data_IF_840910870050
#
_entry.id   IF_840910870050
#
_cell.length_a   1.000
_cell.length_b   1.000
_cell.length_c   1.000
_cell.angle_alpha   90.00
_cell.angle_beta   90.00
_cell.angle_gamma   90.00
#
_symmetry.space_group_name_H-M   'P 1'
#
loop_
_entity.id
_entity.type
_entity.pdbx_description
1 polymer ?
#
# COMPACT_ATOMS: atom_id res chain seq x y z
N UNK A 1 40.44 42.12 50.78
CA UNK A 1 40.61 42.43 49.41
C UNK A 1 39.37 41.14 49.22
N UNK A 2 38.39 41.94 49.21
CA UNK A 2 37.10 40.99 49.16
C UNK A 2 36.92 40.36 47.69
N UNK A 3 37.04 38.96 47.66
CA UNK A 3 36.74 38.31 46.47
C UNK A 3 35.22 38.02 46.04
N UNK A 4 34.93 38.99 45.07
CA UNK A 4 33.32 38.56 44.53
C UNK A 4 33.36 37.31 44.27
N UNK A 5 31.66 36.47 43.94
CA UNK A 5 31.55 35.28 43.57
C UNK A 5 31.10 36.01 42.19
N UNK A 6 31.49 34.69 41.23
CA UNK A 6 31.69 34.66 40.27
C UNK A 6 30.32 34.07 39.82
N UNK A 7 29.78 35.59 38.57
CA UNK A 7 28.07 35.10 38.07
C UNK A 7 28.71 33.82 37.40
N UNK A 8 27.49 32.44 37.38
CA UNK A 8 27.52 31.73 36.44
C UNK A 8 27.18 32.25 34.80
N UNK A 9 27.41 31.74 34.16
CA UNK A 9 27.38 32.68 32.44
C UNK A 9 25.99 32.10 32.37
N UNK A 10 25.41 33.25 31.70
CA UNK A 10 24.22 33.29 30.81
C UNK A 10 24.53 32.62 29.70
N UNK A 11 23.22 31.43 29.76
CA UNK A 11 22.83 30.61 28.50
C UNK A 11 23.45 29.58 27.91
N UNK A 12 23.75 28.43 28.69
CA UNK A 12 23.62 26.95 28.04
C UNK A 12 21.97 27.45 26.93
N UNK A 13 22.66 27.34 24.90
CA UNK A 13 21.40 26.85 24.64
C UNK A 13 21.37 25.05 25.26
N UNK A 14 19.61 24.87 25.43
CA UNK A 14 19.51 23.48 25.34
C UNK A 14 19.86 22.57 24.35
N UNK A 15 20.24 21.45 24.40
CA UNK A 15 20.24 20.81 23.50
C UNK A 15 19.23 20.51 22.47
N UNK A 16 19.97 20.89 20.78
CA UNK A 16 18.39 20.44 20.58
C UNK A 16 17.90 19.26 20.40
N UNK A 17 16.38 19.14 20.58
CA UNK A 17 16.11 17.61 20.83
C UNK A 17 16.08 16.95 19.57
N UNK A 18 16.72 15.80 20.14
CA UNK A 18 16.74 14.67 18.58
C UNK A 18 15.59 14.26 17.91
N UNK A 19 15.70 13.67 16.92
CA UNK A 19 15.13 13.30 15.60
C UNK A 19 14.07 12.47 16.31
N UNK A 20 14.01 11.52 16.92
CA UNK A 20 12.76 10.72 17.09
C UNK A 20 11.74 11.63 18.44
N UNK A 21 12.59 12.55 18.77
CA UNK A 21 11.55 13.78 19.74
C UNK A 21 10.75 14.51 18.79
N UNK A 22 11.59 14.75 17.99
CA UNK A 22 10.54 16.05 16.77
C UNK A 22 9.36 14.97 16.18
N UNK A 23 9.74 14.10 15.93
CA UNK A 23 8.86 13.06 15.35
C UNK A 23 7.93 12.69 15.98
N UNK A 24 7.92 12.60 17.45
CA UNK A 24 6.74 11.99 18.40
C UNK A 24 6.11 13.58 18.64
N UNK A 25 6.88 14.75 18.77
CA UNK A 25 6.10 15.70 18.88
C UNK A 25 5.22 16.02 17.38
N UNK A 26 5.92 15.97 16.46
CA UNK A 26 4.93 15.98 15.19
C UNK A 26 3.68 15.23 15.28
N UNK A 27 4.25 14.04 15.91
CA UNK A 27 2.27 12.94 15.46
C UNK A 27 1.66 13.66 17.18
N UNK A 28 2.16 14.36 18.03
CA UNK A 28 1.54 14.83 19.45
C UNK A 28 0.29 15.88 18.60
N UNK A 29 1.08 16.92 17.61
CA UNK A 29 0.46 17.93 17.43
C UNK A 29 -0.53 17.59 16.34
N UNK A 30 -0.53 16.74 15.64
CA UNK A 30 -1.76 15.77 14.81
C UNK A 30 -2.77 14.91 15.76
N UNK A 31 -2.09 14.40 16.45
CA UNK A 31 -3.35 13.96 17.42
C UNK A 31 -3.83 15.19 17.67
N UNK A 32 -3.48 16.17 18.72
CA UNK A 32 -4.23 17.33 18.74
C UNK A 32 -4.99 17.92 18.22
N UNK A 33 -4.42 18.07 16.61
CA UNK A 33 -5.56 18.63 15.62
C UNK A 33 -6.52 18.36 15.19
N UNK A 34 -6.50 16.23 15.01
CA UNK A 34 -7.35 15.72 14.46
C UNK A 34 -8.68 15.54 15.85
N UNK A 35 -7.75 15.95 17.01
CA UNK A 35 -8.90 15.79 18.58
C UNK A 35 -9.45 16.71 18.41
N UNK A 36 -9.06 17.99 18.23
CA UNK A 36 -9.82 19.25 17.81
C UNK A 36 -11.02 19.40 16.44
N UNK A 37 -10.53 19.35 15.77
CA UNK A 37 -11.44 18.89 14.40
C UNK A 37 -12.78 18.04 14.42
N UNK A 38 -12.46 16.83 15.55
CA UNK A 38 -13.60 16.56 16.10
C UNK A 38 -14.42 16.87 16.93
N UNK A 39 -14.35 17.94 17.69
CA UNK A 39 -15.03 18.49 19.09
C UNK A 39 -14.46 17.35 20.64
N UNK A 40 -13.39 16.69 20.26
CA UNK A 40 -13.05 16.12 21.51
C UNK A 40 -12.52 16.51 22.52
N UNK A 41 -12.59 16.44 23.81
CA UNK A 41 -11.68 16.66 24.90
C UNK A 41 -11.07 15.17 24.70
N UNK A 42 -9.43 16.28 25.49
CA UNK A 42 -8.32 14.83 25.99
C UNK A 42 -9.20 13.69 27.04
N UNK A 43 -10.18 14.08 27.43
CA UNK A 43 -10.88 13.03 28.41
C UNK A 43 -12.12 11.80 27.77
N UNK A 44 -12.31 12.39 26.52
CA UNK A 44 -13.49 11.66 24.94
C UNK A 44 -12.16 11.20 24.37
N UNK A 45 -10.80 11.20 23.98
CA UNK A 45 -10.06 10.54 23.58
C UNK A 45 -9.74 9.23 24.09
N UNK A 46 -9.08 9.70 25.77
CA UNK A 46 -9.02 8.70 26.46
C UNK A 46 -9.92 7.67 26.96
N UNK A 47 -11.81 8.29 26.88
CA UNK A 47 -12.08 6.91 26.95
C UNK A 47 -12.60 6.08 25.82
N UNK A 48 -12.41 6.87 24.72
CA UNK A 48 -12.24 6.22 22.80
C UNK A 48 -10.98 5.03 23.20
N UNK A 49 -10.08 5.72 23.28
CA UNK A 49 -8.96 4.49 23.32
C UNK A 49 -9.30 3.50 24.20
N UNK A 50 -9.93 3.92 25.73
CA UNK A 50 -10.25 2.65 26.56
C UNK A 50 -11.28 1.73 25.86
N UNK A 51 -11.94 1.93 25.48
CA UNK A 51 -13.82 1.22 24.45
C UNK A 51 -13.16 0.48 23.70
N UNK A 52 -11.81 0.44 22.85
CA UNK A 52 -10.86 -0.02 21.74
C UNK A 52 -9.90 -0.62 22.57
N UNK A 53 -9.84 -1.20 23.77
CA UNK A 53 -9.17 -2.24 24.45
C UNK A 53 -7.65 -1.57 24.83
N UNK A 54 -7.34 -0.26 24.34
CA UNK A 54 -6.12 -0.09 25.08
C UNK A 54 -6.23 1.41 25.69
N UNK A 55 -5.94 1.34 27.02
CA UNK A 55 -6.29 2.58 28.01
C UNK A 55 -5.39 3.43 27.43
N UNK A 56 -5.17 4.60 27.01
CA UNK A 56 -4.33 5.94 27.43
C UNK A 56 -4.75 6.66 28.05
N UNK A 57 -4.37 7.28 29.72
CA UNK A 57 -4.88 8.05 30.57
C UNK A 57 -5.11 9.54 30.11
N UNK A 58 -5.72 10.73 30.44
CA UNK A 58 -5.93 11.93 30.25
C UNK A 58 -4.58 12.27 30.16
N UNK A 59 -4.10 12.13 31.67
CA UNK A 59 -2.61 12.93 31.81
C UNK A 59 -1.77 12.07 30.67
N UNK A 60 -1.98 11.49 30.35
CA UNK A 60 -0.94 10.65 29.18
C UNK A 60 -0.94 11.61 27.68
N UNK A 61 -2.24 11.64 27.80
CA UNK A 61 -2.47 12.48 26.33
C UNK A 61 -2.06 14.23 26.33
N UNK A 62 -2.25 13.86 27.96
CA UNK A 62 -2.14 15.91 27.61
C UNK A 62 -0.24 16.13 28.15
N UNK A 63 0.14 15.37 28.56
CA UNK A 63 1.54 14.92 28.31
C UNK A 63 2.04 14.72 27.43
N UNK A 64 1.54 14.19 25.92
CA UNK A 64 1.80 14.07 24.76
C UNK A 64 2.01 15.28 24.06
N UNK A 65 0.80 15.83 24.27
CA UNK A 65 -0.12 16.97 23.75
C UNK A 65 0.99 18.38 23.87
N UNK A 66 1.22 18.48 24.97
CA UNK A 66 1.85 19.67 25.76
C UNK A 66 3.38 19.21 25.35
N UNK A 67 4.02 17.70 24.90
CA UNK A 67 5.18 17.84 24.14
C UNK A 67 6.13 17.65 25.96
N UNK A 68 5.18 17.52 26.56
CA UNK A 68 6.25 16.71 28.08
C UNK A 68 6.45 15.42 28.09
N UNK A 69 6.03 14.62 26.86
CA UNK A 69 6.25 13.47 26.49
C UNK A 69 7.31 13.06 25.05
N UNK A 70 8.40 12.82 24.99
CA UNK A 70 8.77 12.58 23.74
C UNK A 70 8.82 11.70 23.12
N UNK A 71 7.71 10.47 23.29
CA UNK A 71 7.95 9.04 22.65
C UNK A 71 6.16 8.81 22.82
N UNK A 72 6.12 8.01 21.47
CA UNK A 72 5.07 7.74 20.58
C UNK A 72 5.11 6.07 20.72
N UNK A 73 4.50 5.04 20.77
CA UNK A 73 4.54 3.71 20.64
C UNK A 73 4.07 3.41 19.37
N UNK A 74 4.10 2.09 18.71
CA UNK A 74 3.41 1.93 17.35
C UNK A 74 1.79 1.71 17.34
N UNK A 75 1.85 0.91 18.79
CA UNK A 75 0.44 0.92 19.56
C UNK A 75 -0.50 2.32 19.61
N UNK A 76 0.31 3.17 20.39
CA UNK A 76 -0.08 4.01 20.74
C UNK A 76 -0.45 5.09 18.92
N UNK A 77 0.11 4.80 18.39
CA UNK A 77 -0.26 5.67 17.08
C UNK A 77 -1.00 4.98 16.41
N UNK A 78 -1.42 3.78 16.41
CA UNK A 78 -2.48 2.51 15.73
C UNK A 78 -3.80 3.28 16.34
N UNK A 79 -3.95 3.00 18.05
CA UNK A 79 -5.08 3.19 18.56
C UNK A 79 -5.34 4.46 18.72
N UNK A 80 -4.68 5.49 18.55
CA UNK A 80 -4.77 6.77 18.74
C UNK A 80 -5.62 7.85 17.10
N UNK A 81 -4.69 6.74 15.90
CA UNK A 81 -5.65 7.02 15.12
C UNK A 81 -7.17 6.33 14.47
N UNK A 82 -7.37 4.91 15.03
CA UNK A 82 -8.02 4.54 14.84
C UNK A 82 -9.73 5.40 16.20
N UNK A 83 -8.97 5.97 17.24
CA UNK A 83 -10.18 6.47 18.51
C UNK A 83 -9.90 8.07 17.78
N UNK A 84 -9.57 8.48 16.86
CA UNK A 84 -9.67 9.85 15.85
C UNK A 84 -10.25 9.25 14.91
N UNK A 85 -10.66 8.09 14.11
CA UNK A 85 -10.78 7.84 12.55
C UNK A 85 -10.19 8.17 11.49
N UNK A 86 -8.69 8.45 11.89
CA UNK A 86 -7.64 8.91 11.30
C UNK A 86 -7.07 8.07 10.40
N UNK A 87 -6.71 7.71 9.12
CA UNK A 87 -5.33 7.20 8.44
C UNK A 87 -3.96 7.17 9.79
N UNK A 88 -3.64 6.06 9.97
CA UNK A 88 -2.52 6.70 10.71
C UNK A 88 -1.64 7.36 10.40
N UNK A 89 -0.83 7.32 8.68
CA UNK A 89 -0.26 7.57 8.04
C UNK A 89 -0.27 9.09 7.97
N UNK A 90 -1.77 9.56 8.42
CA UNK A 90 -1.74 11.64 8.41
C UNK A 90 -1.51 12.07 10.04
N UNK A 91 -0.67 10.75 10.75
CA UNK A 91 -0.62 11.23 12.23
C UNK A 91 1.05 11.44 12.12
N UNK A 92 1.53 10.33 11.24
CA UNK A 92 2.91 10.85 10.72
C UNK A 92 3.27 11.70 9.71
N UNK A 93 2.50 11.92 8.46
CA UNK A 93 2.70 12.73 7.69
C UNK A 93 1.44 13.41 7.39
N UNK A 94 1.10 14.99 7.78
CA UNK A 94 0.33 15.75 7.53
C UNK A 94 0.18 16.58 6.11
N UNK A 95 -0.31 15.28 5.12
CA UNK A 95 -0.37 15.77 4.17
C UNK A 95 -1.62 17.08 3.96
N UNK A 96 -1.22 18.06 3.18
CA UNK A 96 -1.62 19.36 2.85
C UNK A 96 -1.57 20.49 3.89
N UNK A 97 -0.88 19.99 5.69
CA UNK A 97 -0.65 20.91 6.40
C UNK A 97 0.79 21.07 6.22
N UNK A 98 1.53 20.40 6.11
CA UNK A 98 3.24 21.08 6.09
C UNK A 98 3.86 20.47 4.81
N UNK A 99 4.32 21.51 4.35
CA UNK A 99 5.26 21.57 3.06
C UNK A 99 6.16 20.45 3.23
N UNK A 100 7.36 20.32 4.41
CA UNK A 100 8.03 19.26 4.05
C UNK A 100 8.47 19.00 5.53
N UNK A 101 8.84 17.73 5.90
CA UNK A 101 8.77 16.98 7.26
C UNK A 101 10.38 16.21 6.75
N UNK A 102 10.99 16.48 8.26
CA UNK A 102 11.84 15.51 7.87
C UNK A 102 11.80 13.99 8.63
N UNK A 103 11.72 12.59 7.85
CA UNK A 103 10.70 12.07 8.29
C UNK A 103 11.86 10.52 8.46
N UNK A 104 13.10 10.93 8.14
CA UNK A 104 14.57 10.22 8.56
C UNK A 104 15.56 10.82 9.17
N UNK A 105 16.22 10.71 9.97
CA UNK A 105 17.15 11.99 10.23
C UNK A 105 18.15 12.44 8.89
N UNK A 106 18.04 13.80 9.10
CA UNK A 106 18.67 14.56 7.80
C UNK A 106 18.43 14.62 6.11
N UNK A 107 16.84 13.84 6.89
CA UNK A 107 16.19 13.02 5.52
C UNK A 107 14.47 13.84 5.38
N UNK A 108 14.67 14.91 4.29
CA UNK A 108 13.43 15.79 4.19
C UNK A 108 13.31 15.68 3.32
N UNK A 109 11.18 15.43 3.32
CA UNK A 109 10.74 15.99 1.98
C UNK A 109 9.36 15.38 2.06
N UNK A 110 8.22 15.74 1.16
CA UNK A 110 7.04 16.43 1.40
C UNK A 110 6.45 15.35 2.22
N UNK A 111 5.02 15.64 3.03
CA UNK A 111 4.48 14.29 3.53
C UNK A 111 3.84 13.66 2.45
N UNK A 112 3.43 13.85 1.29
CA UNK A 112 2.82 13.27 0.10
C UNK A 112 3.88 12.15 -0.06
N UNK A 113 4.93 12.35 -0.23
CA UNK A 113 6.27 11.42 -0.71
C UNK A 113 6.57 10.32 0.66
N UNK A 114 6.26 10.96 2.15
CA UNK A 114 6.45 9.77 2.77
C UNK A 114 5.32 9.40 3.05
N UNK A 115 4.03 9.71 2.40
CA UNK A 115 3.29 8.53 2.49
C UNK A 115 3.00 7.85 1.33
N UNK A 116 3.57 7.85 0.39
CA UNK A 116 3.94 7.01 -0.57
C UNK A 116 5.12 6.14 -0.14
N UNK A 117 6.13 6.45 0.37
CA UNK A 117 7.04 5.42 1.26
C UNK A 117 5.96 4.48 1.97
N UNK A 118 5.40 4.86 3.00
CA UNK A 118 4.93 3.95 3.81
C UNK A 118 3.84 3.20 2.81
N UNK A 119 3.13 3.27 1.88
CA UNK A 119 2.63 2.59 1.78
C UNK A 119 3.08 1.70 0.33
N UNK A 120 4.82 2.16 0.25
CA UNK A 120 5.16 1.02 -0.72
C UNK A 120 5.21 1.50 -1.97
N UNK A 121 4.71 2.86 -2.63
CA UNK A 121 4.75 3.30 -3.86
C UNK A 121 5.08 4.49 -4.06
N UNK A 122 6.50 4.79 -3.29
CA UNK A 122 7.58 5.43 -3.71
C UNK A 122 8.88 5.07 -2.97
N UNK A 123 9.96 5.51 -3.97
CA UNK A 123 11.06 5.26 -3.02
C UNK A 123 11.85 6.59 -1.85
N UNK A 124 12.07 6.14 -1.09
CA UNK A 124 12.92 6.86 -0.45
C UNK A 124 14.29 6.97 -0.05
N UNK A 125 15.03 8.30 -1.11
CA UNK A 125 16.35 8.41 -1.10
C UNK A 125 17.04 9.30 0.09
N UNK A 126 17.62 8.34 0.98
CA UNK A 126 18.43 8.23 2.42
C UNK A 126 19.74 7.59 1.92
N UNK A 127 20.72 7.81 2.87
CA UNK A 127 21.96 7.25 2.68
C UNK A 127 21.91 6.09 2.96
N UNK A 128 22.68 4.93 2.05
CA UNK A 128 22.61 3.76 2.35
C UNK A 128 21.43 2.71 1.55
N UNK A 129 20.56 3.81 0.83
CA UNK A 129 19.68 3.05 0.46
C UNK A 129 19.79 1.91 -1.05
N UNK A 130 18.91 0.73 -0.71
CA UNK A 130 19.30 0.15 -1.51
C UNK A 130 17.62 0.31 -2.80
N UNK A 131 18.11 0.59 -4.17
CA UNK A 131 16.52 -0.15 -4.97
C UNK A 131 16.43 -1.42 -5.12
N UNK A 132 17.42 -2.46 -5.10
CA UNK A 132 17.11 -3.92 -5.67
C UNK A 132 16.36 -4.23 -4.42
N UNK A 133 17.31 -4.18 -3.40
CA UNK A 133 16.20 -4.56 -2.19
C UNK A 133 14.83 -4.15 -1.45
N UNK A 134 14.60 -2.63 -1.91
CA UNK A 134 13.11 -2.43 -1.52
C UNK A 134 12.58 -2.72 -2.93
N UNK A 135 12.98 -3.01 -4.23
CA UNK A 135 11.90 -3.32 -5.45
C UNK A 135 11.78 -4.78 -4.53
N UNK A 136 12.51 -5.29 -4.61
CA UNK A 136 12.50 -6.92 -3.99
C UNK A 136 11.10 -7.24 -2.76
N UNK A 137 11.29 -6.19 -1.40
CA UNK A 137 10.47 -6.69 -0.91
C UNK A 137 8.95 -5.70 -1.17
N UNK A 138 9.15 -4.78 -2.17
CA UNK A 138 7.69 -3.99 -2.98
C UNK A 138 7.15 -5.37 -3.59
N UNK A 139 7.07 -6.07 -4.11
CA UNK A 139 6.93 -7.11 -4.85
C UNK A 139 5.76 -7.67 -4.31
N UNK A 140 5.16 -8.31 -3.46
CA UNK A 140 4.20 -8.63 -2.67
C UNK A 140 2.94 -7.34 -2.63
N UNK A 141 3.67 -6.08 -2.19
CA UNK A 141 2.40 -4.74 -2.11
C UNK A 141 2.38 -4.76 -4.08
N UNK A 142 2.78 -4.74 -4.78
CA UNK A 142 2.39 -4.38 -5.66
C UNK A 142 1.72 -5.61 -6.79
N UNK A 143 1.97 -6.81 -6.39
CA UNK A 143 1.02 -7.96 -6.88
C UNK A 143 -0.22 -8.02 -6.29
N UNK A 144 -0.75 -7.43 -4.77
CA UNK A 144 -1.71 -7.28 -4.46
C UNK A 144 -2.54 -5.80 -5.02
N UNK A 145 -1.66 -4.96 -5.50
CA UNK A 145 -2.24 -3.96 -6.05
C UNK A 145 -2.94 -3.98 -7.26
N UNK A 146 -2.05 -4.91 -7.98
CA UNK A 146 -2.61 -4.65 -9.53
C UNK A 146 -3.50 -6.30 -9.08
N UNK A 147 -3.58 -7.20 -8.40
CA UNK A 147 -5.07 -7.63 -7.98
C UNK A 147 -6.21 -6.94 -8.23
N UNK A 148 -5.93 -5.97 -6.81
CA UNK A 148 -7.32 -4.68 -6.62
C UNK A 148 -7.65 -4.30 -7.89
N UNK A 149 -6.67 -3.87 -8.74
CA UNK A 149 -6.89 -2.63 -10.23
C UNK A 149 -7.67 -4.21 -10.99
N UNK A 150 -7.41 -5.30 -11.32
CA UNK A 150 -8.13 -6.21 -12.03
C UNK A 150 -9.18 -6.08 -11.73
N UNK A 151 -9.61 -6.74 -10.70
CA UNK A 151 -10.98 -7.02 -10.33
C UNK A 151 -11.44 -5.56 -10.25
N UNK A 152 -11.00 -4.44 -9.97
CA UNK A 152 -12.25 -3.25 -10.34
C UNK A 152 -12.13 -3.10 -11.56
N UNK A 153 -11.52 -2.94 -12.80
CA UNK A 153 -11.66 -3.32 -14.36
C UNK A 153 -12.54 -4.15 -14.26
N UNK A 154 -12.46 -5.68 -14.21
CA UNK A 154 -13.64 -6.41 -14.46
C UNK A 154 -15.15 -5.91 -13.86
N UNK A 155 -14.92 -5.52 -12.51
CA UNK A 155 -16.22 -5.76 -12.02
C UNK A 155 -16.76 -3.91 -13.10
N UNK A 156 -16.10 -3.10 -13.13
CA UNK A 156 -16.44 -2.01 -14.42
C UNK A 156 -17.03 -2.39 -15.13
N UNK A 157 -16.31 -3.02 -15.97
CA UNK A 157 -16.99 -3.66 -17.34
C UNK A 157 -18.04 -4.20 -16.82
N UNK A 158 -18.52 -5.08 -15.97
CA UNK A 158 -19.58 -5.83 -15.78
C UNK A 158 -20.83 -5.22 -15.27
N UNK A 159 -20.51 -3.95 -15.09
CA UNK A 159 -21.34 -3.04 -14.63
C UNK A 159 -21.95 -2.19 -16.20
N UNK A 160 -21.07 -2.11 -17.00
CA UNK A 160 -20.95 -1.00 -18.33
C UNK A 160 -22.10 -1.80 -18.93
N UNK A 161 -21.57 -3.21 -18.74
CA UNK A 161 -22.59 -4.65 -19.73
C UNK A 161 -23.71 -4.55 -19.18
N UNK A 162 -24.09 -4.35 -17.98
CA UNK A 162 -25.34 -4.54 -17.62
C UNK A 162 -26.37 -3.03 -17.72
N UNK A 163 -25.60 -2.19 -17.88
CA UNK A 163 -25.93 -0.75 -18.09
C UNK A 163 -26.27 -0.70 -19.63
N UNK A 164 -25.82 -0.98 -20.66
CA UNK A 164 -25.92 -1.33 -22.01
C UNK A 164 -27.50 -2.37 -22.25
N UNK A 165 -26.99 -3.30 -21.53
CA UNK A 165 -28.34 -4.26 -21.39
C UNK A 165 -29.16 -3.85 -20.84
N UNK A 166 -29.85 -3.03 -20.03
CA UNK A 166 -30.74 -2.41 -19.26
C UNK A 166 -31.42 -1.52 -20.65
N UNK A 167 -30.61 -0.62 -20.98
CA UNK A 167 -30.86 0.07 -21.80
C UNK A 167 -31.35 -0.07 -23.71
N UNK A 168 -31.10 -1.38 -23.94
CA UNK A 168 -31.92 -2.24 -25.10
C UNK A 168 -32.30 -3.12 -24.31
N UNK A 169 -32.84 -3.37 -23.20
CA UNK A 169 -34.27 -4.22 -22.42
C UNK A 169 -33.78 -5.71 -22.97
N UNK A 170 -32.69 -6.14 -22.64
CA UNK A 170 -32.14 -7.22 -23.14
C UNK A 170 -31.55 -7.78 -21.98
N UNK A 171 -31.66 -9.17 -21.90
CA UNK A 171 -32.00 -9.97 -20.11
C UNK A 171 -30.75 -10.56 -20.65
N UNK A 172 -29.26 -10.33 -19.91
CA UNK A 172 -28.33 -10.73 -19.50
C UNK A 172 -27.95 -12.14 -19.81
N UNK A 173 -28.93 -12.96 -19.35
CA UNK A 173 -28.69 -14.32 -18.86
C UNK A 173 -29.61 -15.09 -19.86
N UNK A 174 -29.91 -14.84 -21.03
CA UNK A 174 -30.47 -15.30 -21.94
C UNK A 174 -29.58 -14.90 -23.73
N UNK A 175 -28.47 -14.38 -23.17
CA UNK A 175 -26.74 -14.08 -24.85
C UNK A 175 -26.46 -15.93 -24.64
N UNK A 176 -27.04 -15.99 -25.65
CA UNK A 176 -26.97 -17.24 -26.56
C UNK A 176 -25.92 -16.93 -27.77
N UNK A 177 -24.49 -17.57 -28.12
CA UNK A 177 -23.83 -16.84 -28.52
C UNK A 177 -24.15 -16.57 -30.16
N UNK A 178 -25.98 -16.59 -30.51
CA UNK A 178 -26.42 -16.41 -31.95
C UNK A 178 -27.07 -15.29 -32.17
N UNK A 179 -27.43 -14.35 -30.87
CA UNK A 179 -28.23 -13.41 -31.22
C UNK A 179 -26.74 -12.63 -32.50
N UNK A 180 -27.77 -12.48 -33.19
CA UNK A 180 -26.97 -11.43 -34.73
C UNK A 180 -26.35 -9.77 -34.01
N UNK A 181 -27.19 -9.36 -33.22
CA UNK A 181 -27.40 -8.30 -32.74
C UNK A 181 -26.02 -7.80 -31.78
N UNK A 182 -25.68 -9.36 -31.27
CA UNK A 182 -24.45 -8.99 -30.47
C UNK A 182 -23.39 -9.27 -31.31
N UNK A 183 -23.51 -9.51 -32.30
CA UNK A 183 -22.06 -9.96 -33.07
C UNK A 183 -21.36 -8.87 -33.84
N UNK A 184 -21.88 -7.61 -33.94
CA UNK A 184 -21.20 -6.76 -34.29
C UNK A 184 -21.79 -4.95 -33.31
N UNK A 185 -21.92 -4.94 -32.36
CA UNK A 185 -21.78 -3.82 -31.93
C UNK A 185 -20.83 -3.65 -30.02
N UNK A 186 -21.39 -2.46 -29.44
CA UNK A 186 -20.47 -1.89 -28.42
C UNK A 186 -21.06 -2.98 -27.27
N UNK A 187 -21.68 -3.44 -27.22
CA UNK A 187 -21.66 -5.10 -26.27
C UNK A 187 -21.05 -6.03 -26.37
N UNK A 188 -20.94 -6.34 -27.83
CA UNK A 188 -19.81 -7.37 -28.09
C UNK A 188 -18.57 -6.96 -27.65
N UNK A 189 -18.16 -6.00 -27.88
CA UNK A 189 -16.66 -5.64 -27.34
C UNK A 189 -16.31 -5.55 -26.06
N UNK A 190 -17.75 -5.06 -25.60
CA UNK A 190 -17.32 -4.72 -23.66
C UNK A 190 -17.55 -6.64 -23.09
N UNK A 191 -18.11 -7.52 -24.00
CA UNK A 191 -18.42 -9.10 -23.81
C UNK A 191 -16.78 -9.52 -23.82
N UNK A 192 -16.34 -9.24 -24.88
CA UNK A 192 -14.49 -9.62 -25.20
C UNK A 192 -13.82 -8.94 -24.31
N UNK A 193 -14.10 -7.68 -23.99
CA UNK A 193 -12.98 -7.66 -22.68
C UNK A 193 -13.40 -7.82 -21.50
N UNK A 194 -14.74 -8.24 -21.20
CA UNK A 194 -14.94 -8.81 -19.81
C UNK A 194 -14.30 -10.26 -19.83
N UNK A 195 -14.59 -11.39 -21.15
CA UNK A 195 -13.46 -12.72 -20.70
C UNK A 195 -11.89 -12.51 -20.45
N UNK A 196 -11.80 -11.39 -21.54
CA UNK A 196 -9.67 -10.94 -21.35
C UNK A 196 -9.73 -10.48 -19.92
N UNK A 197 -10.51 -9.61 -19.40
CA UNK A 197 -10.42 -9.32 -17.99
C UNK A 197 -10.32 -10.00 -16.77
N UNK A 198 -11.42 -11.23 -17.22
CA UNK A 198 -11.25 -12.68 -16.54
C UNK A 198 -9.95 -13.31 -16.20
N UNK A 199 -9.15 -13.30 -17.79
CA UNK A 199 -8.13 -14.47 -18.25
C UNK A 199 -6.83 -13.63 -17.35
N UNK A 200 -7.16 -12.36 -17.42
CA UNK A 200 -5.68 -11.52 -17.01
C UNK A 200 -5.63 -11.91 -15.43
N UNK A 201 -7.20 -11.37 -14.82
CA UNK A 201 -7.16 -11.86 -13.19
C UNK A 201 -6.83 -13.22 -13.36
N UNK A 202 -7.30 -14.50 -14.03
CA UNK A 202 -6.42 -15.45 -13.47
C UNK A 202 -5.07 -15.81 -13.48
N UNK A 203 -4.12 -15.28 -14.43
CA UNK A 203 -2.87 -15.59 -14.72
C UNK A 203 -1.99 -14.47 -13.34
N UNK A 204 -2.60 -13.31 -13.23
CA UNK A 204 -2.22 -12.85 -12.18
C UNK A 204 -2.35 -13.50 -10.91
N UNK A 205 -4.05 -14.08 -10.39
CA UNK A 205 -3.77 -15.00 -9.49
C UNK A 205 -2.39 -16.63 -9.33
N UNK A 206 -2.31 -16.80 -10.37
CA UNK A 206 -1.18 -18.01 -10.79
C UNK A 206 -0.29 -17.34 -10.29
N UNK A 207 0.01 -15.86 -10.71
CA UNK A 207 1.50 -15.40 -10.32
C UNK A 207 1.64 -14.94 -8.86
N UNK A 208 0.79 -14.62 -8.00
CA UNK A 208 0.19 -14.57 -6.36
C UNK A 208 0.88 -15.76 -6.09
N UNK A 209 0.00 -17.25 -6.40
CA UNK A 209 0.44 -18.49 -5.98
C UNK A 209 1.45 -18.19 -6.06
N UNK A 210 2.01 -18.83 -7.64
CA UNK A 210 3.15 -19.35 -8.00
C UNK A 210 4.50 -18.51 -7.03
N UNK A 211 4.51 -17.16 -6.60
CA UNK A 211 5.39 -17.08 -5.52
C UNK A 211 4.80 -17.01 -3.31
N UNK A 212 4.43 -17.86 -3.71
CA UNK A 212 4.02 -18.41 -2.12
C UNK A 212 3.11 -17.67 -1.32
N UNK A 213 2.69 -16.34 -2.20
CA UNK A 213 1.05 -15.60 -1.50
C UNK A 213 0.17 -16.05 -1.13
N UNK A 214 -0.87 -15.53 -0.32
CA UNK A 214 -2.26 -15.59 0.17
C UNK A 214 -2.51 -15.20 -1.02
N UNK A 215 -3.44 -16.00 -1.65
CA UNK A 215 -4.88 -14.95 -2.79
C UNK A 215 -5.48 -14.08 -1.89
N UNK A 216 -5.44 -13.05 -2.07
CA UNK A 216 -6.44 -11.78 -1.73
C UNK A 216 -7.92 -12.47 -2.23
N UNK A 217 -9.12 -12.62 -1.06
CA UNK A 217 -10.11 -12.43 -1.61
C UNK A 217 -10.78 -11.99 -2.91
N UNK A 218 -11.74 -12.71 -2.90
CA UNK A 218 -12.53 -11.93 -4.96
C UNK A 218 -14.10 -11.29 -4.28
N UNK A 219 -15.01 -10.30 -4.71
CA UNK A 219 -16.31 -10.40 -4.59
C UNK A 219 -17.19 -11.98 -5.10
N UNK A 220 -17.97 -11.71 -4.63
CA UNK A 220 -18.92 -13.31 -5.16
C UNK A 220 -18.73 -13.26 -6.38
N UNK A 221 -19.67 -11.69 -7.04
CA UNK A 221 -19.93 -11.78 -8.81
C UNK A 221 -18.41 -12.09 -9.54
N UNK A 222 -17.28 -12.18 -8.54
CA UNK A 222 -16.01 -12.30 -9.59
C UNK A 222 -15.57 -13.73 -9.38
N UNK A 223 -15.90 -13.70 -7.78
CA UNK A 223 -15.75 -15.54 -8.15
C UNK A 223 -16.26 -16.55 -8.64
N UNK A 224 -17.47 -16.10 -8.87
CA UNK A 224 -18.21 -17.77 -9.73
C UNK A 224 -18.27 -17.05 -11.04
N UNK A 225 -17.61 -16.19 -11.52
CA UNK A 225 -17.39 -15.85 -13.23
C UNK A 225 -16.13 -16.32 -13.58
N UNK A 226 -15.66 -16.69 -12.23
CA UNK A 226 -13.79 -17.11 -12.51
C UNK A 226 -14.22 -19.06 -12.85
N UNK A 227 -15.32 -19.34 -11.83
CA UNK A 227 -15.38 -20.93 -11.42
C UNK A 227 -16.34 -21.07 -12.57
N UNK A 228 -17.26 -20.69 -13.34
CA UNK A 228 -18.31 -20.79 -14.62
C UNK A 228 -17.09 -21.15 -15.89
N UNK A 229 -16.07 -20.17 -15.94
CA UNK A 229 -15.84 -19.59 -17.11
C UNK A 229 -13.83 -20.89 -16.92
N UNK A 230 -14.27 -21.85 -15.68
CA UNK A 230 -12.73 -22.61 -15.87
C UNK A 230 -12.33 -23.23 -17.29
N UNK A 231 -10.94 -24.00 -17.39
CA UNK A 231 -10.97 -24.14 -18.55
C UNK A 231 -11.70 -25.41 -19.24
N UNK A 232 -12.04 -25.59 -19.85
CA UNK A 232 -12.51 -25.87 -21.32
C UNK A 232 -11.84 -25.73 -22.63
N UNK A 233 -10.86 -26.78 -22.75
CA UNK A 233 -9.46 -26.67 -23.35
C UNK A 233 -9.87 -26.60 -25.14
N UNK A 234 -10.48 -25.27 -25.08
CA UNK A 234 -10.97 -24.59 -26.37
C UNK A 234 -10.96 -23.00 -26.42
N UNK A 235 -10.06 -22.25 -26.94
CA UNK A 235 -10.05 -21.46 -27.53
C UNK A 235 -8.77 -21.48 -28.29
N UNK A 236 -9.15 -20.74 -29.52
CA UNK A 236 -7.72 -21.13 -30.90
C UNK A 236 -6.78 -20.16 -30.33
N UNK A 237 -5.96 -20.41 -31.30
CA UNK A 237 -4.94 -19.60 -31.89
C UNK A 237 -5.33 -18.67 -32.56
N UNK A 238 -5.19 -17.57 -31.83
CA UNK A 238 -5.32 -16.14 -33.09
C UNK A 238 -3.60 -16.08 -33.27
N UNK A 239 -3.50 -16.54 -34.80
CA UNK A 239 -2.30 -16.03 -35.42
C UNK A 239 -2.02 -14.53 -35.32
N UNK A 240 -0.84 -14.28 -35.68
CA UNK A 240 -0.03 -13.23 -34.90
C UNK A 240 -0.43 -11.84 -35.62
N UNK A 241 0.15 -10.61 -34.98
CA UNK A 241 0.02 -9.02 -35.71
C UNK A 241 -0.86 -8.99 -34.41
N UNK A 242 -0.68 -8.63 -32.98
CA UNK A 242 -0.66 -7.41 -32.27
C UNK A 242 -0.13 -7.05 -31.23
N UNK A 243 1.30 -6.63 -31.81
CA UNK A 243 2.01 -6.19 -31.26
C UNK A 243 1.41 -4.75 -30.60
N UNK A 244 0.98 -4.06 -29.69
CA UNK A 244 0.87 -2.94 -29.19
C UNK A 244 -0.74 -2.69 -28.87
N UNK A 245 -1.34 -3.26 -27.94
CA UNK A 245 -2.48 -3.12 -27.00
C UNK A 245 -1.92 -2.77 -25.57
N UNK A 246 -1.72 -1.40 -25.48
CA UNK A 246 -1.46 -0.66 -23.89
C UNK A 246 -2.57 -0.02 -24.00
N UNK A 247 -3.16 -0.76 -22.88
CA UNK A 247 -4.20 -0.03 -21.81
C UNK A 247 -3.94 -0.90 -20.49
N UNK A 248 -2.65 -0.51 -19.87
CA UNK A 248 -2.47 0.23 -18.79
C UNK A 248 -0.57 0.14 -19.12
N UNK A 249 -0.36 1.06 -18.10
CA UNK A 249 1.59 1.28 -18.56
C UNK A 249 2.17 0.49 -18.42
N UNK A 250 3.11 -0.39 -19.58
CA UNK A 250 3.92 -1.61 -19.93
C UNK A 250 4.44 -1.26 -19.19
N UNK A 251 4.81 -0.42 -18.11
CA UNK A 251 6.25 -0.58 -17.64
C UNK A 251 6.23 -1.40 -16.21
N UNK A 252 4.92 -1.63 -15.93
CA UNK A 252 5.07 -2.02 -14.52
C UNK A 252 5.07 -3.77 -14.25
N UNK A 253 4.18 -4.32 -15.60
CA UNK A 253 3.97 -5.65 -15.69
C UNK A 253 5.93 -6.09 -16.58
N UNK A 254 6.18 -5.28 -17.50
CA UNK A 254 7.39 -5.83 -17.94
C UNK A 254 8.64 -5.56 -16.81
N UNK A 255 9.11 -4.52 -15.87
CA UNK A 255 9.45 -4.69 -14.72
C UNK A 255 9.57 -5.51 -13.87
N UNK A 256 8.40 -6.42 -13.86
CA UNK A 256 8.05 -7.07 -12.22
C UNK A 256 8.57 -8.60 -13.48
N UNK A 257 8.22 -8.67 -14.70
CA UNK A 257 8.80 -10.05 -15.06
C UNK A 257 10.30 -10.32 -15.46
N UNK A 258 10.66 -9.05 -16.34
CA UNK A 258 12.05 -9.03 -15.81
C UNK A 258 13.08 -8.41 -14.30
N UNK A 259 12.62 -8.71 -13.62
CA UNK A 259 13.40 -8.69 -11.93
C UNK A 259 12.60 -9.78 -10.90
N UNK A 260 12.49 -10.63 -12.38
CA UNK A 260 12.28 -12.68 -11.16
C UNK A 260 14.09 -12.58 -11.03
N UNK A 261 14.05 -12.71 -9.50
CA UNK A 261 15.59 -13.41 -9.89
C UNK A 261 15.60 -14.76 -10.18
N UNK A 262 16.77 -14.77 -10.99
CA UNK A 262 17.13 -15.89 -11.25
C UNK A 262 17.24 -17.12 -10.14
N UNK A 263 16.19 -17.96 -10.02
CA UNK A 263 16.49 -19.03 -9.53
C UNK A 263 17.21 -20.06 -10.12
N UNK A 264 18.49 -19.95 -10.69
CA UNK A 264 19.55 -20.27 -11.44
C UNK A 264 20.42 -20.99 -9.50
N UNK A 265 20.39 -22.34 -10.10
CA UNK A 265 21.08 -23.29 -9.19
C UNK A 265 22.40 -22.97 -8.41
N UNK A 266 22.77 -22.97 -7.51
CA UNK A 266 24.26 -23.05 -6.56
C UNK A 266 23.87 -24.82 -6.87
N UNK A 267 24.97 -25.32 -8.15
CA UNK A 267 25.50 -26.41 -7.70
C UNK A 267 26.64 -26.28 -6.25
N UNK A 268 27.05 -26.94 -5.36
CA UNK A 268 27.42 -26.54 -4.25
C UNK A 268 28.97 -27.27 -5.25
N UNK A 269 29.94 -26.47 -5.04
CA UNK A 269 31.75 -26.47 -5.13
C UNK A 269 31.56 -27.68 -4.18
N UNK A 270 32.56 -29.37 -4.30
CA UNK A 270 32.76 -29.97 -3.80
C UNK A 270 34.16 -29.12 -3.42
N UNK A 271 34.29 -28.78 -1.94
CA UNK A 271 35.58 -28.25 -1.45
C UNK A 271 36.52 -29.75 -1.33
N UNK A 272 37.96 -29.55 -2.05
CA UNK A 272 39.15 -29.99 -1.80
C UNK A 272 39.24 -30.76 -0.43
N UNK A 273 39.15 -31.94 -0.51
CA UNK A 273 39.70 -32.81 1.05
C UNK A 273 41.62 -32.15 0.79
N UNK A 274 41.74 -31.80 1.48
CA UNK A 274 43.52 -31.87 2.09
C UNK A 274 43.26 -32.71 3.26
N UNK A 275 44.30 -33.47 2.97
CA UNK A 275 44.75 -34.70 4.33
C UNK A 275 46.33 -34.57 3.56
N UNK A 276 47.48 -34.24 4.80
CA UNK A 276 48.45 -34.16 5.01
C UNK A 276 49.06 -35.27 4.92
N UNK A 277 50.33 -35.63 4.26
CA UNK A 277 51.61 -36.75 4.90
C UNK A 277 51.49 -37.75 5.54
N UNK A 278 51.90 -38.81 4.38
CA UNK A 278 52.61 -39.34 5.15
C UNK A 278 53.14 -40.60 4.14
#
# INVERSE_FOLDING_TARGET
>A
MTTSPETPGRGEKRPEPGWSVLLARRVAAEVRYWREQRGMTALQLARRTAQLGYQLPRSVLANLENNRRDTVTVAELLILAAALDVPPVLLIAPVGRERDIEVLPATRTTPWHVRGWIHGAVELNYQGFSATMWQQSRRAITLYDIHRLLVREHQQIQRRIQQLADQEHLVVGEIASDDLRLSRGPLADFLTELAYSLDRLRMHRGLIKSEGFQLPDLPPSVSAALKETAPSGRHRHATGDDQDDHLLPPLVYQELMASRPDLGGDEPDQESRGCSSS
#
